data_IF_418531192567
#
_entry.id   IF_418531192567
#
_cell.length_a   1.000
_cell.length_b   1.000
_cell.length_c   1.000
_cell.angle_alpha   90.00
_cell.angle_beta   90.00
_cell.angle_gamma   90.00
#
_symmetry.space_group_name_H-M   'P 1'
#
loop_
_entity.id
_entity.type
_entity.pdbx_description
1 polymer ?
#
# COMPACT_ATOMS: atom_id res chain seq x y z
N UNK A 1 67.17 30.77 5.63
CA UNK A 1 66.69 31.48 4.42
C UNK A 1 65.96 30.36 3.67
N UNK A 2 64.56 30.72 4.30
CA UNK A 2 63.13 31.29 3.66
C UNK A 2 63.09 31.12 2.57
N UNK A 3 61.53 30.26 2.67
CA UNK A 3 60.23 30.77 1.43
C UNK A 3 59.76 29.34 1.25
N UNK A 4 58.48 29.38 1.89
CA UNK A 4 57.01 28.47 1.50
C UNK A 4 56.76 28.93 0.12
N UNK A 5 56.41 28.26 -1.18
CA UNK A 5 55.47 28.54 -1.70
C UNK A 5 54.82 27.21 -2.44
N UNK A 6 53.32 27.01 -1.97
CA UNK A 6 52.18 27.36 -2.50
C UNK A 6 52.11 27.50 -3.99
N UNK A 7 51.35 26.72 -4.57
CA UNK A 7 50.60 26.93 -5.58
C UNK A 7 49.88 25.05 -6.46
N UNK A 8 48.91 25.04 -5.99
CA UNK A 8 47.84 24.59 -6.78
C UNK A 8 47.94 23.03 -8.04
N UNK A 9 47.69 21.96 -7.09
CA UNK A 9 47.10 20.91 -7.85
C UNK A 9 45.68 21.47 -8.06
N UNK A 10 45.37 21.46 -9.27
CA UNK A 10 44.15 22.28 -9.36
C UNK A 10 43.45 21.15 -9.49
N UNK A 11 42.06 20.66 -8.62
CA UNK A 11 40.89 19.53 -9.05
C UNK A 11 40.54 19.78 -10.24
N UNK A 12 40.51 20.93 -11.62
CA UNK A 12 39.85 20.86 -13.08
C UNK A 12 40.35 19.83 -13.94
N UNK A 13 39.40 18.68 -13.64
CA UNK A 13 39.83 17.29 -14.85
C UNK A 13 38.38 17.61 -15.06
N UNK A 14 37.43 18.37 -15.26
CA UNK A 14 36.06 17.76 -15.22
C UNK A 14 35.38 18.82 -16.57
N UNK A 15 35.81 19.40 -17.56
CA UNK A 15 35.31 20.12 -18.47
C UNK A 15 35.79 20.13 -19.76
N UNK A 16 36.31 19.63 -19.96
CA UNK A 16 36.67 19.23 -21.69
C UNK A 16 37.10 17.73 -22.01
N UNK A 17 36.23 17.30 -21.85
CA UNK A 17 36.01 16.25 -23.10
C UNK A 17 34.83 16.19 -23.30
N UNK A 18 33.85 17.66 -24.17
CA UNK A 18 33.14 17.74 -25.10
C UNK A 18 33.16 16.80 -26.59
N UNK A 19 31.90 16.45 -26.84
CA UNK A 19 32.06 15.99 -28.23
C UNK A 19 32.29 14.35 -28.54
N UNK A 20 31.50 13.61 -28.72
CA UNK A 20 31.09 12.53 -29.58
C UNK A 20 30.77 11.15 -29.26
N UNK A 21 29.30 11.14 -29.53
CA UNK A 21 28.78 9.70 -29.37
C UNK A 21 27.58 10.03 -27.67
N UNK A 22 27.17 11.53 -27.80
CA UNK A 22 26.07 11.60 -27.06
C UNK A 22 24.57 11.20 -27.78
N UNK A 23 24.56 9.76 -28.28
CA UNK A 23 23.25 9.82 -28.92
C UNK A 23 22.47 9.35 -27.73
N UNK A 24 21.75 10.96 -27.34
CA UNK A 24 20.33 10.45 -26.42
C UNK A 24 19.57 9.89 -27.02
N UNK A 25 19.19 8.13 -26.60
CA UNK A 25 17.85 7.22 -26.54
C UNK A 25 17.05 8.51 -27.45
N UNK A 26 16.13 8.65 -28.17
CA UNK A 26 14.91 9.52 -28.89
C UNK A 26 14.22 8.40 -28.04
N UNK A 27 13.88 9.23 -27.02
CA UNK A 27 12.76 8.95 -26.16
C UNK A 27 10.92 9.46 -26.83
N UNK A 28 10.97 8.66 -27.86
CA UNK A 28 9.75 8.99 -29.20
C UNK A 28 8.49 9.08 -28.19
N UNK A 29 7.32 9.65 -27.84
CA UNK A 29 6.38 9.93 -26.97
C UNK A 29 6.38 8.90 -25.99
N UNK A 30 6.43 8.86 -25.08
CA UNK A 30 6.34 7.75 -24.06
C UNK A 30 5.46 7.37 -24.04
N UNK A 31 5.19 6.14 -25.20
CA UNK A 31 3.73 5.49 -25.48
C UNK A 31 2.88 4.81 -24.35
N UNK A 32 3.44 4.85 -22.87
CA UNK A 32 3.18 4.16 -22.02
C UNK A 32 2.29 5.24 -20.61
N UNK A 33 1.85 6.14 -21.22
CA UNK A 33 0.57 7.29 -20.96
C UNK A 33 -0.76 6.71 -21.45
N UNK A 34 -0.93 5.28 -21.86
CA UNK A 34 -2.18 5.35 -22.45
C UNK A 34 -3.31 5.23 -21.70
N UNK A 35 -4.35 5.49 -21.77
CA UNK A 35 -5.47 5.50 -21.09
C UNK A 35 -5.19 4.27 -20.58
N UNK A 36 -5.60 4.19 -19.27
CA UNK A 36 -5.83 2.75 -18.19
C UNK A 36 -7.74 2.55 -18.29
N UNK A 37 -7.65 1.47 -19.02
CA UNK A 37 -9.12 1.38 -19.28
C UNK A 37 -10.20 0.58 -18.24
N UNK A 38 -9.45 -0.37 -17.40
CA UNK A 38 -9.85 -1.29 -16.49
C UNK A 38 -10.35 -0.44 -15.23
N UNK A 39 -9.65 0.42 -14.72
CA UNK A 39 -9.50 1.98 -13.55
C UNK A 39 -11.23 2.09 -13.34
N UNK A 40 -12.03 1.24 -11.92
CA UNK A 40 -13.03 2.07 -11.36
C UNK A 40 -13.14 2.82 -10.71
N UNK A 41 -14.31 3.65 -10.77
CA UNK A 41 -14.40 4.95 -10.01
C UNK A 41 -14.74 4.69 -8.77
N UNK A 42 -14.08 4.88 -7.49
CA UNK A 42 -14.50 4.06 -6.22
C UNK A 42 -14.04 5.18 -5.06
N UNK A 43 -14.27 5.25 -3.98
CA UNK A 43 -14.16 5.55 -3.04
C UNK A 43 -12.46 4.89 -2.35
N UNK A 44 -12.89 3.16 -1.89
CA UNK A 44 -11.65 2.70 -1.77
C UNK A 44 -10.39 2.28 -2.51
N UNK A 45 -9.29 2.87 -1.93
CA UNK A 45 -8.48 2.73 -2.44
C UNK A 45 -7.87 1.46 -2.44
N UNK A 46 -8.30 0.39 -1.91
CA UNK A 46 -8.02 -0.93 -1.70
C UNK A 46 -7.89 -1.75 -3.16
N UNK A 47 -9.59 -1.74 -3.26
CA UNK A 47 -10.34 -1.69 -5.06
C UNK A 47 -9.59 -0.98 -5.87
N UNK A 48 -9.49 0.08 -5.76
CA UNK A 48 -8.34 0.59 -6.85
C UNK A 48 -7.18 0.02 -7.40
N UNK A 49 -6.38 0.12 -6.18
CA UNK A 49 -4.52 -0.59 -6.03
C UNK A 49 -4.90 -2.15 -6.83
N UNK A 50 -5.77 -3.19 -6.22
CA UNK A 50 -5.64 -4.58 -6.89
C UNK A 50 -6.61 -4.47 -8.41
N UNK A 51 -7.44 -3.43 -8.89
CA UNK A 51 -7.75 -3.23 -9.98
C UNK A 51 -6.71 -2.43 -11.14
N UNK A 52 -5.27 -1.75 -10.43
CA UNK A 52 -4.31 -1.27 -10.86
C UNK A 52 -2.99 -2.18 -11.17
N UNK A 53 -3.34 -3.18 -10.35
CA UNK A 53 -2.05 -4.63 -10.26
C UNK A 53 -2.72 -5.50 -11.49
N UNK A 54 -3.74 -5.20 -12.09
CA UNK A 54 -4.79 -6.45 -13.23
C UNK A 54 -4.67 -5.63 -14.84
N UNK A 55 -4.51 -4.42 -14.93
CA UNK A 55 -4.39 -3.61 -15.71
C UNK A 55 -3.27 -4.03 -16.69
N UNK A 56 -3.72 -4.48 -18.02
CA UNK A 56 -2.32 -4.50 -19.04
C UNK A 56 -2.15 -3.81 -19.35
N UNK A 57 -2.44 -2.37 -19.90
CA UNK A 57 -1.55 -1.28 -19.94
C UNK A 57 -0.81 -0.72 -19.02
N UNK A 58 -0.86 -0.42 -17.90
CA UNK A 58 -0.57 -0.36 -16.74
C UNK A 58 1.33 -0.74 -16.78
N UNK A 59 1.73 0.29 -16.47
CA UNK A 59 3.57 -0.07 -16.63
C UNK A 59 3.48 -0.90 -15.17
N UNK A 60 4.76 -2.06 -15.70
CA UNK A 60 4.97 -2.99 -14.35
C UNK A 60 5.49 -2.44 -13.54
N UNK A 61 6.22 -1.78 -13.02
CA UNK A 61 6.41 -0.60 -12.57
C UNK A 61 5.13 -0.23 -11.22
N UNK A 62 4.28 0.41 -12.35
CA UNK A 62 3.10 0.94 -11.44
C UNK A 62 2.50 -0.25 -10.77
N UNK A 63 2.46 -1.65 -11.65
CA UNK A 63 1.31 -2.75 -11.29
C UNK A 63 2.34 -3.18 -9.80
N UNK A 64 3.32 -3.55 -9.74
CA UNK A 64 4.46 -3.94 -8.37
C UNK A 64 4.25 -2.97 -7.46
N UNK A 65 4.52 -1.54 -7.74
CA UNK A 65 4.27 -0.60 -5.92
C UNK A 65 2.80 -0.81 -5.93
N UNK A 66 1.13 -0.82 -6.79
CA UNK A 66 0.53 -1.06 -6.08
C UNK A 66 0.33 -2.59 -5.73
N UNK A 67 0.74 -3.79 -5.69
CA UNK A 67 1.25 -4.91 -5.24
C UNK A 67 1.68 -4.47 -3.71
N UNK A 68 2.75 -3.83 -3.49
CA UNK A 68 3.47 -3.92 -2.24
C UNK A 68 2.96 -3.20 -0.95
N UNK A 69 1.85 -1.89 -2.17
CA UNK A 69 0.98 -1.14 -0.97
C UNK A 69 0.03 -2.45 -0.53
N UNK A 70 -0.72 -2.83 -1.40
CA UNK A 70 -2.03 -3.76 -1.21
C UNK A 70 -1.73 -4.85 -0.03
N UNK A 71 -0.23 -5.31 -0.06
CA UNK A 71 -0.13 -6.03 0.83
C UNK A 71 -0.79 -5.90 2.25
N UNK A 72 -0.65 -4.96 3.15
CA UNK A 72 -0.73 -4.71 4.33
C UNK A 72 -2.50 -4.52 4.82
N UNK A 73 -3.16 -4.57 3.77
CA UNK A 73 -4.93 -4.16 4.04
C UNK A 73 -5.81 -6.02 3.82
N UNK A 74 -5.02 -6.67 2.66
CA UNK A 74 -5.66 -7.84 2.47
C UNK A 74 -5.25 -8.79 3.91
N UNK A 75 -4.25 -8.44 4.47
CA UNK A 75 -3.74 -9.46 5.69
C UNK A 75 -4.10 -8.36 6.61
N UNK A 76 -5.54 -8.47 6.91
CA UNK A 76 -6.18 -7.69 8.24
C UNK A 76 -5.66 -8.46 9.62
N UNK A 77 -5.12 -7.84 10.30
CA UNK A 77 -4.30 -8.05 11.39
C UNK A 77 -4.71 -9.05 12.05
N UNK A 78 -4.83 -10.66 12.19
CA UNK A 78 -5.45 -11.67 12.29
C UNK A 78 -5.54 -11.77 13.69
N UNK A 79 -5.13 -10.75 15.12
CA UNK A 79 -5.47 -10.78 15.98
C UNK A 79 -6.45 -9.42 16.33
N UNK A 80 -7.16 -9.20 15.47
CA UNK A 80 -9.01 -8.06 15.44
C UNK A 80 -9.60 -9.46 15.56
N UNK A 81 -9.95 -10.24 14.38
CA UNK A 81 -10.90 -10.42 13.66
C UNK A 81 -11.09 -11.63 14.68
N UNK A 82 -10.52 -12.39 15.67
CA UNK A 82 -10.59 -13.49 15.90
C UNK A 82 -10.98 -13.01 17.49
N UNK A 83 -10.71 -11.87 17.96
CA UNK A 83 -10.78 -11.01 19.32
C UNK A 83 -12.13 -11.23 19.40
N UNK A 84 -12.93 -10.47 18.79
CA UNK A 84 -14.04 -10.16 18.53
C UNK A 84 -14.75 -11.34 18.64
N UNK A 85 -14.93 -12.02 17.57
CA UNK A 85 -15.58 -13.33 17.31
C UNK A 85 -15.69 -14.34 18.56
N UNK A 86 -14.25 -14.96 19.04
CA UNK A 86 -14.15 -15.45 20.23
C UNK A 86 -15.23 -15.03 21.33
N UNK A 87 -15.29 -13.41 21.51
CA UNK A 87 -15.83 -12.54 23.01
C UNK A 87 -17.25 -13.31 22.33
N UNK A 88 -17.77 -13.25 21.20
CA UNK A 88 -19.73 -13.09 21.00
C UNK A 88 -19.89 -14.58 21.02
N UNK A 89 -18.64 -15.69 20.35
CA UNK A 89 -18.97 -17.29 20.46
C UNK A 89 -18.54 -17.46 22.32
N UNK A 90 -17.99 -17.15 23.13
CA UNK A 90 -17.70 -17.08 24.16
C UNK A 90 -19.02 -16.69 25.25
N UNK A 91 -19.56 -15.35 24.88
CA UNK A 91 -20.61 -15.05 25.97
C UNK A 91 -21.78 -15.61 25.19
N UNK A 92 -22.27 -16.25 23.92
CA UNK A 92 -23.26 -17.35 23.54
C UNK A 92 -23.16 -18.78 24.31
N UNK A 93 -21.94 -19.13 24.33
CA UNK A 93 -21.81 -20.26 25.01
C UNK A 93 -22.11 -20.13 26.68
N UNK A 94 -21.43 -19.25 26.82
CA UNK A 94 -21.55 -18.49 28.88
C UNK A 94 -23.33 -18.86 29.20
N UNK A 95 -23.97 -17.85 28.02
CA UNK A 95 -25.50 -17.70 28.06
C UNK A 95 -26.43 -19.23 27.86
N UNK A 96 -25.82 -20.28 27.29
CA UNK A 96 -26.42 -21.41 27.39
C UNK A 96 -25.72 -23.01 28.35
N UNK A 97 -25.96 -22.45 29.56
CA UNK A 97 -25.70 -23.61 30.62
C UNK A 97 -26.74 -22.82 31.88
N UNK A 98 -25.77 -23.08 33.22
CA UNK A 98 -26.12 -22.71 34.00
C UNK A 98 -26.05 -21.24 34.67
N UNK A 99 -25.57 -20.41 33.79
CA UNK A 99 -25.90 -18.63 33.79
C UNK A 99 -26.69 -18.15 32.70
N UNK A 100 -27.81 -18.88 31.93
CA UNK A 100 -28.71 -18.78 31.16
C UNK A 100 -29.57 -17.97 32.29
N UNK A 101 -30.68 -16.54 31.49
CA UNK A 101 -31.69 -16.10 31.82
C UNK A 101 -32.67 -17.10 32.39
N UNK A 102 -32.92 -16.97 33.37
CA UNK A 102 -33.80 -17.65 34.15
C UNK A 102 -35.10 -16.98 33.47
N UNK A 103 -36.52 -17.98 33.66
CA UNK A 103 -38.03 -17.60 33.53
C UNK A 103 -37.95 -16.29 33.75
N UNK A 104 -38.85 -15.22 33.02
CA UNK A 104 -39.40 -14.14 33.34
C UNK A 104 -40.21 -13.99 34.68
N UNK A 105 -40.43 -12.89 35.84
CA UNK A 105 -41.04 -12.64 36.42
C UNK A 105 -42.75 -12.78 36.03
N UNK A 106 -43.34 -13.88 36.61
CA UNK A 106 -45.19 -13.85 36.26
C UNK A 106 -45.67 -12.59 36.70
N UNK A 107 -46.26 -11.97 35.10
CA UNK A 107 -47.27 -10.81 35.69
C UNK A 107 -48.55 -11.19 35.88
N UNK A 108 -48.70 -11.16 37.41
CA UNK A 108 -50.03 -10.96 37.94
C UNK A 108 -50.85 -9.77 38.20
N UNK A 109 -50.83 -9.09 36.95
CA UNK A 109 -51.74 -8.05 36.82
C UNK A 109 -52.44 -8.31 35.66
N UNK A 110 -53.54 -8.11 35.77
CA UNK A 110 -54.72 -7.85 34.79
C UNK A 110 -55.33 -6.72 35.08
N UNK A 111 -55.09 -5.91 34.36
CA UNK A 111 -56.37 -4.68 34.55
C UNK A 111 -57.37 -5.04 34.07
#
# INVERSE_FOLDING_TARGET
MARAQAGDVNPDRNHQRASEAGGDPEEGPEQGGEYLDCLPDTEDPLVWLLALMNEPRAKIFDRRNAAQTAVPYVHGKRGEAGKKEQKAEASKEASRGRFSAGKPPLSVVKR
#
